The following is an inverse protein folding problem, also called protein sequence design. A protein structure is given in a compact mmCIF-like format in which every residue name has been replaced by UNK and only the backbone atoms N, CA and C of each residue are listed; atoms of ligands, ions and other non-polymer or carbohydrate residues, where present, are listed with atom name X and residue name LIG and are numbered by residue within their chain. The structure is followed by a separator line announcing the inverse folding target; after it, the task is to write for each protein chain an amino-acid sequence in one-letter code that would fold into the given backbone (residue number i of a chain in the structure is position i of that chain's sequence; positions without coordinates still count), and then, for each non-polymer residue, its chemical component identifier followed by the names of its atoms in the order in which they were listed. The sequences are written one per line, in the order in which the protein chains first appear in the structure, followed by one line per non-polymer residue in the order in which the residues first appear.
data_IF_550024289661
#
_entry.id   IF_550024289661
#
_cell.length_a   1.000
_cell.length_b   1.000
_cell.length_c   1.000
_cell.angle_alpha   90.00
_cell.angle_beta   90.00
_cell.angle_gamma   90.00
#
_symmetry.space_group_name_H-M   'P 1'
#
loop_
_entity.id
_entity.type
_entity.pdbx_description
1 polymer ?
#
# COMPACT_ATOMS: atom_id res chain seq x y z
N UNK A 1 -10.14 -17.63 16.39
CA UNK A 1 -9.68 -16.68 15.85
C UNK A 1 -9.57 -16.26 14.41
N UNK A 2 -9.55 -15.12 14.17
CA UNK A 2 -10.41 -14.69 12.96
C UNK A 2 -8.89 -14.85 12.01
N UNK A 3 -9.31 -15.22 11.26
CA UNK A 3 -7.87 -15.18 10.35
C UNK A 3 -7.30 -14.39 9.87
N UNK A 4 -7.83 -13.20 9.26
CA UNK A 4 -7.60 -11.80 8.76
C UNK A 4 -7.42 -10.50 9.63
N UNK A 5 -7.07 -11.10 10.72
CA UNK A 5 -7.55 -10.02 11.97
C UNK A 5 -6.70 -9.02 11.73
N UNK A 6 -5.14 -8.73 10.67
CA UNK A 6 -4.70 -7.82 10.67
C UNK A 6 -4.28 -7.87 9.19
N UNK A 7 -4.31 -6.81 8.34
CA UNK A 7 -4.49 -6.82 6.84
C UNK A 7 -3.60 -5.64 6.36
N UNK A 8 -2.79 -5.88 5.48
CA UNK A 8 -1.83 -4.62 4.37
C UNK A 8 -2.25 -4.38 3.12
N UNK A 9 -2.93 -3.19 3.00
CA UNK A 9 -3.20 -2.56 1.67
C UNK A 9 -2.60 -1.99 1.15
N UNK A 10 -1.85 -2.30 0.09
CA UNK A 10 -0.54 -1.67 -0.94
C UNK A 10 -1.58 -0.47 -1.79
N UNK A 11 -1.21 0.43 -1.78
CA UNK A 11 -1.73 0.68 -3.02
C UNK A 11 -0.99 1.98 -3.76
N UNK A 12 -1.46 2.13 -4.99
CA UNK A 12 -0.70 3.36 -5.88
C UNK A 12 -1.42 4.28 -6.11
N UNK A 13 -3.03 4.30 -5.59
CA UNK A 13 -3.87 5.44 -5.94
C UNK A 13 -4.61 5.27 -7.30
N UNK A 14 -4.41 4.03 -8.03
CA UNK A 14 -5.22 3.55 -9.15
C UNK A 14 -6.31 3.41 -8.71
N UNK A 15 -7.25 3.33 -10.22
CA UNK A 15 -8.55 2.83 -9.97
C UNK A 15 -8.71 1.41 -9.63
N UNK A 16 -8.14 0.86 -10.05
CA UNK A 16 -8.12 -0.48 -9.14
C UNK A 16 -7.60 -0.67 -7.92
N UNK A 17 -6.68 -0.07 -7.46
CA UNK A 17 -6.48 0.14 -6.02
C UNK A 17 -7.46 0.75 -5.28
N UNK A 18 -8.42 1.49 -5.54
CA UNK A 18 -9.73 1.52 -4.94
C UNK A 18 -10.40 0.71 -5.00
N UNK A 19 -10.68 -0.32 -6.31
CA UNK A 19 -11.79 -1.18 -5.91
C UNK A 19 -10.71 -2.35 -4.54
N UNK A 20 -9.75 -2.31 -4.99
CA UNK A 20 -9.17 -3.29 -3.61
C UNK A 20 -9.49 -2.87 -2.56
N UNK A 21 -9.50 -1.40 -2.38
CA UNK A 21 -9.71 -0.56 -0.93
C UNK A 21 -11.29 -1.55 -0.63
N UNK A 22 -12.12 -1.65 -1.62
CA UNK A 22 -13.70 -2.12 -0.97
C UNK A 22 -13.76 -3.05 -0.43
N UNK A 23 -12.46 -4.23 -1.21
CA UNK A 23 -12.36 -5.69 -0.67
C UNK A 23 -11.61 -5.22 0.78
N UNK A 24 -11.13 -4.16 1.25
CA UNK A 24 -10.23 -4.43 3.01
C UNK A 24 -11.46 -3.90 3.25
N UNK A 25 -12.43 -2.88 3.54
CA UNK A 25 -13.66 -2.67 4.04
C UNK A 25 -14.26 -3.96 4.39
N UNK A 26 -14.62 -4.93 3.27
CA UNK A 26 -15.49 -5.84 3.34
C UNK A 26 -15.03 -7.47 4.08
N UNK A 27 -13.68 -7.30 4.48
CA UNK A 27 -12.68 -8.07 4.90
C UNK A 27 -12.87 -7.39 6.68
N UNK A 28 -13.52 -6.72 7.09
CA UNK A 28 -14.04 -7.33 8.41
C UNK A 28 -15.36 -8.09 8.61
N UNK A 29 -16.08 -8.34 7.89
CA UNK A 29 -16.60 -9.59 8.44
C UNK A 29 -15.89 -11.07 8.80
N UNK A 30 -14.82 -10.74 8.11
CA UNK A 30 -14.33 -12.03 8.10
C UNK A 30 -12.94 -11.63 9.44
N UNK A 31 -13.21 -10.44 10.29
CA UNK A 31 -12.37 -10.49 11.47
C UNK A 31 -11.43 -9.54 11.77
N UNK A 32 -11.13 -8.94 10.40
CA UNK A 32 -10.19 -7.56 10.37
C UNK A 32 -10.32 -6.75 11.59
N UNK A 33 -9.15 -6.63 12.06
CA UNK A 33 -9.73 -5.07 13.24
C UNK A 33 -8.17 -4.28 12.76
N UNK A 34 -7.42 -4.49 12.29
CA UNK A 34 -6.42 -3.79 11.78
C UNK A 34 -5.85 -3.57 10.46
N UNK A 35 -5.66 -2.71 9.42
CA UNK A 35 -5.40 -2.18 8.65
C UNK A 35 -4.03 -1.27 8.24
N UNK A 36 -2.74 -1.68 7.53
CA UNK A 36 -1.84 -1.13 7.51
C UNK A 36 -1.96 -0.73 6.13
N UNK A 37 -2.03 0.34 5.76
CA UNK A 37 -2.11 1.02 4.46
C UNK A 37 -0.54 1.26 3.84
N UNK A 38 -0.30 1.10 2.94
CA UNK A 38 1.53 1.34 2.29
C UNK A 38 1.22 2.17 1.09
N UNK A 39 1.94 2.95 0.47
CA UNK A 39 2.55 3.46 -0.52
C UNK A 39 3.90 3.57 -0.63
N UNK A 40 4.30 3.21 -1.83
CA UNK A 40 6.15 3.11 -1.64
C UNK A 40 6.06 3.82 -2.94
N UNK A 41 7.13 5.16 -2.89
CA UNK A 41 7.60 5.95 -3.99
C UNK A 41 9.24 5.17 -4.29
N UNK A 42 9.39 5.41 -5.46
CA UNK A 42 10.66 5.58 -6.24
C UNK A 42 11.21 6.55 -7.50
N UNK A 43 10.24 7.25 -7.37
CA UNK A 43 10.23 8.17 -8.26
C UNK A 43 10.43 9.79 -8.01
N UNK A 44 11.24 9.87 -6.95
CA UNK A 44 11.81 11.01 -6.55
C UNK A 44 13.02 11.77 -7.49
N UNK A 45 13.44 12.93 -7.35
CA UNK A 45 14.77 13.62 -8.06
C UNK A 45 15.88 13.47 -7.44
N UNK A 46 15.77 12.96 -6.42
CA UNK A 46 16.64 12.43 -5.64
C UNK A 46 16.81 11.08 -4.90
N UNK A 47 18.12 10.40 -4.82
CA UNK A 47 18.83 9.20 -4.52
C UNK A 47 18.24 8.98 -2.75
N UNK A 48 17.77 8.01 -1.92
CA UNK A 48 17.16 7.72 -0.65
C UNK A 48 17.99 6.81 -0.29
N UNK A 49 18.29 6.19 0.92
CA UNK A 49 18.51 5.38 1.27
C UNK A 49 17.43 4.10 1.29
N UNK A 50 17.46 2.95 0.87
CA UNK A 50 16.38 2.07 1.10
C UNK A 50 15.73 1.80 2.20
N UNK A 51 14.06 1.73 1.72
CA UNK A 51 13.58 1.85 3.15
C UNK A 51 13.25 3.21 4.06
N UNK A 52 13.34 4.34 3.33
CA UNK A 52 13.41 5.22 4.20
C UNK A 52 11.85 6.02 4.56
N UNK A 53 11.70 6.05 5.68
CA UNK A 53 10.06 6.26 5.80
C UNK A 53 9.75 7.38 6.14
N UNK A 54 8.92 8.15 5.25
CA UNK A 54 8.56 9.46 4.18
C UNK A 54 7.46 10.11 5.24
N UNK A 55 7.16 9.25 6.53
CA UNK A 55 6.11 9.64 7.82
C UNK A 55 7.26 10.12 8.53
N UNK A 56 8.12 8.80 9.15
CA UNK A 56 8.99 9.79 10.24
C UNK A 56 9.86 10.03 10.06
N UNK A 57 10.10 10.05 8.94
CA UNK A 57 11.86 10.91 8.81
C UNK A 57 11.56 11.88 8.57
N UNK A 58 11.08 13.21 9.34
CA UNK A 58 10.63 14.45 8.53
C UNK A 58 12.39 15.39 8.31
N UNK A 59 13.55 14.79 8.75
CA UNK A 59 14.43 15.80 8.73
C UNK A 59 14.72 15.31 6.80
N UNK A 60 13.80 14.15 6.38
CA UNK A 60 14.77 14.24 4.61
C UNK A 60 14.29 15.30 3.82
N UNK A 61 12.60 15.84 4.44
CA UNK A 61 12.23 16.88 3.60
C UNK A 61 12.99 18.25 3.55
N UNK A 62 14.05 18.08 4.11
CA UNK A 62 14.88 19.47 4.46
C UNK A 62 15.73 19.79 3.31
N UNK A 63 16.19 18.19 2.82
CA UNK A 63 17.05 18.18 1.53
C UNK A 63 16.60 18.06 0.35
N UNK A 64 14.99 17.98 0.55
CA UNK A 64 14.48 17.55 -0.47
C UNK A 64 14.33 18.08 -1.72
N UNK A 65 14.30 18.54 -3.37
CA UNK A 65 13.55 20.06 -3.85
C UNK A 65 12.14 20.09 -3.54
N UNK A 66 11.62 20.93 -3.94
CA UNK A 66 10.30 21.65 -3.68
C UNK A 66 9.70 20.75 -4.34
N UNK A 67 9.95 20.60 -5.60
CA UNK A 67 8.74 19.77 -6.49
C UNK A 67 8.59 18.16 -5.24
N UNK A 68 9.81 17.53 -5.10
CA UNK A 68 9.25 16.19 -4.15
C UNK A 68 8.96 16.71 -3.09
N UNK A 69 8.69 17.70 -2.62
CA UNK A 69 8.21 17.85 -1.16
C UNK A 69 6.57 17.86 -1.10
N UNK A 70 6.33 18.76 -2.44
CA UNK A 70 4.86 18.77 -2.88
C UNK A 70 4.57 17.63 -3.09
N UNK A 71 4.93 16.62 -4.09
CA UNK A 71 4.65 15.37 -4.34
C UNK A 71 4.28 14.47 -3.03
N UNK A 72 5.22 14.91 -1.99
CA UNK A 72 5.32 13.97 -0.66
C UNK A 72 4.22 13.87 -0.08
N UNK A 73 3.66 15.53 0.05
CA UNK A 73 2.59 16.33 1.16
C UNK A 73 1.00 15.70 0.22
N UNK A 74 1.24 15.72 -0.91
CA UNK A 74 0.16 15.46 -1.56
C UNK A 74 -0.49 13.77 -1.25
N UNK A 75 0.74 12.91 -1.07
CA UNK A 75 0.58 11.49 -1.48
C UNK A 75 0.16 11.28 0.60
N UNK A 76 0.92 12.09 1.16
CA UNK A 76 0.62 11.99 2.21
C UNK A 76 -0.90 12.16 2.71
N UNK A 77 -1.29 13.23 1.79
CA UNK A 77 -3.00 13.71 2.33
C UNK A 77 -3.66 12.33 1.98
N UNK A 78 -3.31 11.99 0.84
CA UNK A 78 -3.87 10.44 -0.03
C UNK A 78 -4.30 9.48 1.11
N UNK A 79 -3.11 9.64 1.54
CA UNK A 79 -3.05 8.53 2.97
C UNK A 79 -3.85 8.52 4.00
N UNK A 80 -3.71 9.80 4.33
CA UNK A 80 -4.64 10.11 5.87
C UNK A 80 -6.19 10.14 4.92
N UNK A 81 -6.39 10.57 3.62
CA UNK A 81 -8.00 10.10 3.70
C UNK A 81 -8.21 8.71 3.83
N UNK A 82 -7.72 8.10 3.51
CA UNK A 82 -7.76 6.38 3.02
C UNK A 82 -7.80 6.08 4.63
N UNK A 83 -6.92 6.61 5.41
CA UNK A 83 -7.03 6.28 6.75
C UNK A 83 -8.56 6.42 7.54
N UNK A 84 -8.68 7.63 7.14
CA UNK A 84 -9.94 8.11 7.55
C UNK A 84 -11.11 7.68 7.44
N UNK A 85 -10.93 7.23 6.14
CA UNK A 85 -12.76 6.06 5.29
C UNK A 85 -12.52 5.28 6.57
N UNK A 86 -11.03 4.52 6.32
CA UNK A 86 -11.55 3.39 7.35
C UNK A 86 -11.40 2.83 8.42
N UNK A 87 -11.21 4.10 9.18
CA UNK A 87 -11.34 4.37 10.42
C UNK A 87 -12.63 4.42 10.87
N UNK A 88 -13.56 4.95 10.13
CA UNK A 88 -15.29 4.97 10.53
C UNK A 88 -15.62 3.70 10.08
N UNK A 89 -15.42 2.63 9.87
CA UNK A 89 -15.53 1.53 9.74
C UNK A 89 -15.09 0.48 10.87
N UNK A 90 -14.32 1.77 12.15
CA UNK A 90 -14.37 0.92 13.17
C UNK A 90 -12.90 0.23 12.77
N UNK A 91 -11.80 0.53 12.64
CA UNK A 91 -10.70 -0.11 11.75
C UNK A 91 -9.68 0.24 12.53
N UNK A 92 -8.87 0.10 12.97
CA UNK A 92 -7.63 0.78 13.58
C UNK A 92 -6.29 0.91 12.14
N UNK A 93 -5.86 1.95 12.20
CA UNK A 93 -5.70 1.91 10.72
C UNK A 93 -3.90 2.74 11.16
N UNK A 94 -2.59 2.09 10.55
CA UNK A 94 -1.49 2.87 9.95
C UNK A 94 -1.16 2.99 9.02
N UNK A 95 -0.79 4.27 8.90
CA UNK A 95 0.03 4.41 7.18
C UNK A 95 1.78 4.12 7.20
N UNK A 96 2.42 4.39 6.27
CA UNK A 96 3.55 3.90 5.68
C UNK A 96 3.66 4.34 4.41
N UNK A 97 4.91 5.74 4.11
CA UNK A 97 5.02 6.17 2.89
C UNK A 97 6.35 5.88 2.99
N UNK A 98 6.75 5.01 2.53
CA UNK A 98 8.22 4.26 2.27
C UNK A 98 8.79 4.32 0.50
N UNK A 99 10.33 4.51 0.76
CA UNK A 99 10.93 4.99 -0.56
C UNK A 99 11.63 3.72 -0.60
N UNK A 100 11.79 3.63 -1.46
CA UNK A 100 12.49 2.14 -2.46
C UNK A 100 11.87 1.49 -3.29
N UNK A 101 12.55 -0.02 -3.48
CA UNK A 101 11.83 -0.81 -4.65
C UNK A 101 10.43 -1.31 -3.87
N UNK A 102 9.76 -0.88 -4.86
CA UNK A 102 8.54 -1.61 -4.08
C UNK A 102 7.78 -2.46 -4.06
N UNK A 103 7.92 -3.51 -4.54
CA UNK A 103 7.70 -5.20 -3.99
C UNK A 103 8.57 -5.14 -2.61
N UNK A 104 9.30 -4.95 -2.56
CA UNK A 104 10.93 -5.35 -1.49
C UNK A 104 10.13 -4.59 -0.28
N UNK A 105 9.81 -3.39 -0.30
CA UNK A 105 9.12 -1.90 0.43
C UNK A 105 7.42 -2.90 1.16
N UNK A 106 7.04 -3.32 0.23
CA UNK A 106 5.53 -3.97 0.39
C UNK A 106 5.51 -5.38 1.61
N UNK A 107 6.44 -5.82 1.03
CA UNK A 107 6.62 -7.65 1.55
C UNK A 107 7.56 -6.61 3.22
N UNK A 108 8.42 -5.68 2.98
CA UNK A 108 9.31 -5.69 4.02
C UNK A 108 8.68 -4.95 5.29
N UNK A 109 7.35 -4.23 4.79
CA UNK A 109 6.42 -3.46 6.12
C UNK A 109 5.68 -4.73 6.44
N UNK A 110 4.59 -5.62 5.61
CA UNK A 110 4.04 -6.66 5.74
C UNK A 110 4.71 -7.71 7.33
N UNK A 111 5.85 -7.91 6.72
CA UNK A 111 7.01 -8.94 7.74
C UNK A 111 6.88 -8.11 9.11
N UNK A 112 7.54 -6.60 9.16
CA UNK A 112 7.64 -5.68 10.01
C UNK A 112 6.36 -6.00 11.18
N UNK A 113 5.27 -5.27 10.57
CA UNK A 113 4.23 -5.32 11.22
C UNK A 113 3.13 -7.37 11.32
N UNK A 114 3.75 -7.64 10.68
CA UNK A 114 3.26 -8.96 11.05
C UNK A 114 1.37 -9.19 10.15
N UNK A 115 1.24 -8.88 9.15
CA UNK A 115 0.42 -9.03 8.80
C UNK A 115 -0.37 -10.24 8.43
N UNK A 116 -1.70 -10.66 8.73
CA UNK A 116 -2.11 -12.01 8.08
C UNK A 116 -2.49 -12.24 6.65
N UNK A 117 -2.43 -10.64 6.08
CA UNK A 117 -2.88 -10.75 4.86
C UNK A 117 -2.07 -9.95 4.01
N UNK A 118 -2.14 -9.76 2.86
CA UNK A 118 -1.73 -8.36 2.16
C UNK A 118 -2.96 -8.83 0.68
N UNK A 119 -3.39 -7.18 0.39
CA UNK A 119 -4.14 -6.83 -0.44
C UNK A 119 -4.09 -5.76 -1.49
N UNK A 120 -4.20 -6.33 -2.86
CA UNK A 120 -3.38 -5.21 -3.72
C UNK A 120 -4.31 -5.26 -5.09
N UNK A 121 -3.85 -4.39 -5.91
CA UNK A 121 -4.96 -4.69 -7.17
C UNK A 121 -3.66 -5.55 -8.27
N UNK A 122 -3.97 -6.17 -8.94
CA UNK A 122 -3.69 -7.19 -10.02
C UNK A 122 -2.60 -6.54 -10.60
N UNK A 123 -2.50 -5.29 -11.21
CA UNK A 123 -1.67 -4.00 -12.05
C UNK A 123 -1.91 -2.70 -11.46
N UNK A 124 -1.08 -2.14 -11.74
CA UNK A 124 -0.82 -0.24 -11.52
C UNK A 124 -1.24 0.46 -12.32
N UNK A 125 -0.55 1.65 -12.19
CA UNK A 125 -1.15 2.36 -13.42
C UNK A 125 -0.24 2.19 -14.87
N UNK A 126 -1.36 2.19 -16.17
CA UNK A 126 -0.45 2.26 -17.57
C UNK A 126 -0.47 0.63 -17.72
N UNK A 127 -0.83 0.19 -16.93
CA UNK A 127 -1.34 -1.54 -17.57
C UNK A 127 -2.79 -1.79 -18.44
N UNK A 128 -2.69 -2.06 -19.59
CA UNK A 128 -3.78 -1.87 -20.45
C UNK A 128 -4.37 -3.27 -20.51
N UNK A 129 -4.12 -4.80 -20.13
CA UNK A 129 -4.20 -5.48 -20.18
C UNK A 129 -4.97 -6.63 -19.08
N UNK A 130 -5.70 -6.83 -18.96
CA UNK A 130 -6.88 -7.25 -17.71
C UNK A 130 -6.38 -8.82 -17.09
N UNK A 131 -5.45 -9.27 -18.40
CA UNK A 131 -5.28 -10.66 -18.35
C UNK A 131 -3.83 -11.34 -17.49
N UNK A 132 -2.85 -9.89 -17.48
CA UNK A 132 -1.56 -10.06 -16.73
C UNK A 132 -1.82 -9.80 -15.48
N UNK A 133 -0.63 -10.24 -14.55
CA UNK A 133 -0.24 -9.45 -13.72
C UNK A 133 1.00 -8.49 -14.07
N UNK A 134 0.69 -7.27 -13.12
CA UNK A 134 1.39 -6.42 -13.35
C UNK A 134 3.26 -7.42 -12.27
N UNK A 135 3.95 -6.36 -12.50
CA UNK A 135 5.68 -6.44 -12.15
C UNK A 135 5.62 -6.83 -10.81
N UNK A 136 4.54 -5.83 -9.94
CA UNK A 136 4.78 -5.40 -8.78
C UNK A 136 3.98 -6.54 -8.06
N UNK A 137 2.72 -7.07 -8.16
CA UNK A 137 1.67 -7.67 -7.71
C UNK A 137 2.80 -9.34 -8.10
N UNK A 138 3.24 -9.70 -9.27
CA UNK A 138 4.42 -10.75 -9.13
C UNK A 138 4.86 -11.49 -8.17
N UNK A 139 5.77 -10.14 -7.98
CA UNK A 139 7.26 -10.17 -7.06
C UNK A 139 6.64 -9.96 -5.26
N UNK A 140 5.29 -9.42 -5.54
CA UNK A 140 4.54 -9.42 -3.83
C UNK A 140 4.53 -10.89 -4.20
N UNK A 141 3.66 -11.56 -4.57
CA UNK A 141 3.20 -13.06 -4.26
C UNK A 141 4.69 -13.92 -4.04
N UNK A 142 5.37 -13.60 -5.15
CA UNK A 142 6.45 -14.51 -4.69
C UNK A 142 7.27 -14.55 -4.02
N UNK A 143 7.59 -13.77 -3.01
CA UNK A 143 8.27 -12.90 -1.86
C UNK A 143 7.27 -13.01 -0.91
N UNK A 144 6.12 -12.51 -0.72
CA UNK A 144 5.62 -12.60 0.49
C UNK A 144 5.71 -14.23 1.42
N UNK A 145 5.58 -13.79 2.61
CA UNK A 145 5.10 -14.50 4.06
C UNK A 145 3.77 -15.46 4.13
N UNK A 146 3.25 -13.58 3.78
CA UNK A 146 1.61 -14.53 3.75
C UNK A 146 0.77 -14.99 2.84
N UNK A 147 -0.26 -14.83 2.80
CA UNK A 147 -1.17 -15.06 2.16
C UNK A 147 -1.58 -13.60 1.45
N UNK A 148 -1.90 -13.99 -0.40
CA UNK A 148 -1.82 -12.06 -0.97
C UNK A 148 -3.40 -12.29 -1.76
N UNK A 149 -4.25 -11.25 -1.38
CA UNK A 149 -5.12 -11.49 -2.06
C UNK A 149 -4.93 -10.33 -3.23
N UNK A 150 -5.44 -11.41 -4.63
CA UNK A 150 -4.96 -9.90 -5.64
C UNK A 150 -6.59 -9.78 -6.25
N UNK A 151 -6.74 -8.35 -6.18
CA UNK A 151 -7.97 -7.74 -6.77
C UNK A 151 -7.80 -7.55 -8.30
N UNK A 152 -8.41 -7.95 -8.92
CA UNK A 152 -8.78 -8.03 -10.48
C UNK A 152 -10.03 -7.10 -10.80
N UNK A 153 -9.93 -6.31 -11.93
CA UNK A 153 -10.82 -5.89 -12.73
C UNK A 153 -12.14 -6.34 -13.32
N UNK A 154 -13.19 -6.68 -12.78
CA UNK A 154 -14.28 -7.23 -13.02
C UNK A 154 -14.62 -6.94 -14.83
N UNK A 155 -14.63 -8.00 -15.26
CA UNK A 155 -15.29 -7.94 -16.84
C UNK A 155 -17.01 -7.87 -16.74
N UNK A 156 -17.67 -7.24 -17.47
CA UNK A 156 -18.86 -7.07 -17.26
C UNK A 156 -19.33 -7.91 -18.75
#
# INVERSE_FOLDING_TARGET
MPLFKKVLYSTDFSPLAEVALEYVKKLKEAGEEEVVVVHVVDDLSVELPEGTDLIKEKEVYKILPEVDQEYLLDLVERLNSIKELLEKENLKVKTYLKYGNIPKQIVSVADEEKVNLIVMGAHGKGLLTELLLGSVSTDVIREAKCPVLIVKRREE
#
